data_IF_218067379179
#
_entry.id   IF_218067379179
#
_cell.length_a   1.000
_cell.length_b   1.000
_cell.length_c   1.000
_cell.angle_alpha   90.00
_cell.angle_beta   90.00
_cell.angle_gamma   90.00
#
_symmetry.space_group_name_H-M   'P 1'
#
loop_
_entity.id
_entity.type
_entity.pdbx_description
1 polymer ?
#
# COMPACT_ATOMS: atom_id res chain seq x y z
N UNK A 1 16.66 6.14 5.66
CA UNK A 1 14.48 5.54 5.52
C UNK A 1 13.93 6.21 5.19
N UNK A 2 13.70 7.34 6.74
CA UNK A 2 13.01 8.49 6.29
C UNK A 2 13.19 9.35 5.26
N UNK A 3 14.23 9.53 4.87
CA UNK A 3 14.49 10.69 3.87
C UNK A 3 13.81 10.20 2.46
N UNK A 4 13.57 8.77 2.11
CA UNK A 4 13.05 8.36 1.13
C UNK A 4 11.09 8.22 0.86
N UNK A 5 10.88 7.46 2.53
CA UNK A 5 9.62 7.53 2.79
C UNK A 5 9.10 9.38 2.36
N UNK A 6 9.62 10.43 2.85
CA UNK A 6 9.31 11.24 2.45
C UNK A 6 8.94 12.22 1.12
N UNK A 7 9.57 11.54 0.07
CA UNK A 7 9.95 11.94 -1.41
C UNK A 7 8.96 10.92 -1.89
N UNK A 8 8.45 9.84 -1.92
CA UNK A 8 7.37 8.94 -2.33
C UNK A 8 6.21 9.20 -1.41
N UNK A 9 5.87 10.18 -0.38
CA UNK A 9 4.29 10.59 0.12
C UNK A 9 4.54 12.07 -0.69
N UNK A 10 5.59 12.71 -0.79
CA UNK A 10 5.68 13.69 -1.67
C UNK A 10 4.94 13.69 -3.34
N UNK A 11 5.14 12.44 -3.94
CA UNK A 11 5.35 12.50 -5.37
C UNK A 11 3.90 11.87 -5.84
N UNK A 12 3.42 11.01 -4.77
CA UNK A 12 2.15 10.64 -4.52
C UNK A 12 0.81 11.58 -3.81
N UNK A 13 1.30 13.37 -3.68
CA UNK A 13 0.44 13.56 -3.43
C UNK A 13 0.26 14.84 -4.70
N UNK A 14 1.07 14.84 -5.70
CA UNK A 14 0.95 15.45 -6.79
C UNK A 14 0.34 14.60 -7.74
N UNK A 15 0.43 12.93 -7.23
CA UNK A 15 -0.90 12.30 -8.56
C UNK A 15 -2.48 12.66 -8.22
N UNK A 16 -2.28 12.86 -6.88
CA UNK A 16 -4.16 12.73 -6.64
C UNK A 16 -4.65 13.95 -6.62
N UNK A 17 -3.57 15.12 -6.65
CA UNK A 17 -4.36 16.03 -6.95
C UNK A 17 -4.75 16.63 -8.34
N UNK A 18 -4.22 16.02 -9.30
CA UNK A 18 -4.86 15.81 -10.92
C UNK A 18 -6.46 14.83 -11.32
N UNK A 19 -6.83 14.11 -9.93
CA UNK A 19 -7.75 12.83 -10.71
C UNK A 19 -8.84 13.29 -9.97
N UNK A 20 -9.25 14.53 -9.77
CA UNK A 20 -10.74 14.50 -9.38
C UNK A 20 -11.88 16.01 -9.77
N UNK A 21 -11.99 16.34 -10.70
CA UNK A 21 -13.07 17.03 -10.85
C UNK A 21 -14.08 16.16 -11.81
N UNK A 22 -14.37 15.10 -11.40
CA UNK A 22 -16.00 14.76 -12.29
C UNK A 22 -16.88 15.35 -11.05
N UNK A 23 -17.91 15.84 -11.57
CA UNK A 23 -19.18 15.87 -11.01
C UNK A 23 -20.01 14.94 -10.97
N UNK A 24 -19.90 14.35 -10.14
CA UNK A 24 -20.40 13.11 -9.76
C UNK A 24 -22.27 13.00 -9.64
N UNK A 25 -22.58 12.67 -10.78
CA UNK A 25 -23.96 12.55 -11.07
C UNK A 25 -24.57 11.13 -10.60
N UNK A 26 -24.96 11.08 -9.08
CA UNK A 26 -25.35 9.89 -8.23
C UNK A 26 -26.64 9.57 -9.06
N UNK A 27 -26.90 8.11 -10.07
CA UNK A 27 -27.79 7.44 -10.56
C UNK A 27 -27.63 6.14 -9.68
N UNK A 28 -29.05 5.80 -9.21
CA UNK A 28 -29.85 4.49 -8.71
C UNK A 28 -30.87 4.44 -9.72
N UNK A 29 -30.59 3.08 -10.01
CA UNK A 29 -31.50 2.26 -11.21
C UNK A 29 -32.05 3.47 -12.71
N UNK A 30 -31.09 4.16 -12.59
CA UNK A 30 -31.07 4.96 -14.08
C UNK A 30 -31.91 6.46 -13.38
N UNK A 31 -32.40 6.81 -12.05
CA UNK A 31 -32.69 8.01 -11.68
C UNK A 31 -31.37 8.38 -11.57
N UNK A 32 -31.33 10.07 -10.96
CA UNK A 32 -30.67 10.65 -10.85
C UNK A 32 -31.05 11.28 -8.49
N UNK A 33 -30.62 10.85 -8.30
CA UNK A 33 -31.01 10.98 -6.51
C UNK A 33 -29.85 12.25 -6.20
N UNK A 34 -29.98 12.96 -5.29
CA UNK A 34 -29.58 13.71 -4.47
C UNK A 34 -28.26 13.38 -3.94
N UNK A 35 -27.05 13.62 -4.20
CA UNK A 35 -26.08 12.92 -3.31
C UNK A 35 -25.68 12.78 -1.54
N UNK A 36 -27.15 13.33 -1.51
CA UNK A 36 -27.23 13.24 0.03
C UNK A 36 -28.42 12.21 0.68
N UNK A 37 -28.40 11.74 0.00
CA UNK A 37 -29.52 10.52 0.52
C UNK A 37 -29.01 9.09 0.38
N UNK A 38 -27.70 9.19 -0.30
CA UNK A 38 -26.85 8.17 -0.60
C UNK A 38 -25.69 8.33 0.54
N UNK A 39 -25.86 7.04 1.14
CA UNK A 39 -25.06 6.81 3.27
C UNK A 39 -23.69 6.81 2.82
N UNK A 40 -22.90 8.19 3.69
CA UNK A 40 -21.76 8.65 3.70
C UNK A 40 -20.72 7.42 3.96
N UNK A 41 -20.96 6.01 4.28
CA UNK A 41 -20.04 4.91 4.49
C UNK A 41 -20.01 4.45 2.84
N UNK A 42 -20.85 4.52 1.78
CA UNK A 42 -20.33 4.17 0.47
C UNK A 42 -19.52 5.04 0.03
N UNK A 43 -18.87 6.28 0.15
CA UNK A 43 -17.41 7.19 0.43
C UNK A 43 -16.62 7.34 1.26
N UNK A 44 -16.50 6.84 2.10
CA UNK A 44 -15.29 6.57 2.98
C UNK A 44 -14.95 5.34 2.78
N UNK A 45 -15.74 4.02 2.60
CA UNK A 45 -15.28 2.77 2.72
C UNK A 45 -14.30 2.72 1.50
N UNK A 46 -13.99 3.09 0.25
CA UNK A 46 -13.33 2.47 -0.66
C UNK A 46 -11.73 3.73 -0.13
N UNK A 47 -11.90 4.58 0.32
CA UNK A 47 -11.09 5.77 0.84
C UNK A 47 -9.90 4.54 1.80
N UNK A 48 -10.80 4.50 3.09
CA UNK A 48 -10.40 3.65 3.84
C UNK A 48 -9.55 2.19 3.29
N UNK A 49 -9.69 1.72 2.03
CA UNK A 49 -9.30 0.33 1.50
C UNK A 49 -7.97 0.87 1.13
N UNK A 50 -8.48 1.96 0.01
CA UNK A 50 -7.36 2.70 -0.46
C UNK A 50 -6.14 3.04 0.25
N UNK A 51 -6.18 3.95 1.49
CA UNK A 51 -4.84 3.89 2.33
C UNK A 51 -3.89 2.78 2.97
N UNK A 52 -4.89 1.76 2.99
CA UNK A 52 -4.59 0.37 4.08
C UNK A 52 -4.07 -0.25 2.64
N UNK A 53 -4.48 -0.36 1.82
CA UNK A 53 -3.51 -0.83 0.50
C UNK A 53 -2.36 -0.50 0.08
N UNK A 54 -2.33 0.95 0.08
CA UNK A 54 -0.68 1.98 0.07
C UNK A 54 0.09 2.05 1.35
N UNK A 55 -0.48 1.54 2.17
CA UNK A 55 0.38 0.93 3.42
C UNK A 55 1.41 -0.59 3.63
N UNK A 56 0.26 -1.21 2.93
CA UNK A 56 0.55 -2.78 2.81
C UNK A 56 1.31 -3.11 1.76
N UNK A 57 1.64 -2.03 0.34
CA UNK A 57 1.80 -2.10 -0.48
C UNK A 57 3.81 -1.33 -0.32
N UNK A 58 3.71 0.07 0.46
CA UNK A 58 4.86 0.14 1.01
C UNK A 58 5.68 -0.47 1.30
N UNK A 59 4.61 -1.10 2.58
CA UNK A 59 5.56 -2.37 3.54
C UNK A 59 5.88 -3.54 3.09
N UNK A 60 5.78 -4.32 1.63
CA UNK A 60 5.74 -4.93 1.06
C UNK A 60 7.18 -4.74 0.40
N UNK A 61 7.59 -3.63 -0.39
CA UNK A 61 8.55 -3.27 -0.84
C UNK A 61 9.54 -2.76 0.22
N UNK A 62 9.14 -2.04 1.21
CA UNK A 62 10.22 -2.42 2.04
C UNK A 62 11.19 -3.38 2.58
N UNK A 63 10.05 -4.56 2.88
CA UNK A 63 10.45 -5.75 3.14
C UNK A 63 11.65 -6.95 1.65
N UNK A 64 11.01 -6.03 0.69
CA UNK A 64 12.02 -6.74 -0.58
C UNK A 64 13.15 -5.92 -0.64
N UNK A 65 13.02 -4.80 -0.63
CA UNK A 65 14.53 -3.69 -0.77
C UNK A 65 15.67 -4.36 0.79
N UNK A 66 14.58 -4.59 1.62
CA UNK A 66 15.90 -4.53 2.79
C UNK A 66 16.06 -6.80 2.90
N UNK A 67 15.61 -7.58 1.87
CA UNK A 67 15.71 -8.70 1.57
C UNK A 67 17.35 -8.61 0.72
N UNK A 68 16.92 -7.53 -0.65
CA UNK A 68 18.07 -7.41 -1.53
C UNK A 68 19.94 -6.61 -0.42
N UNK A 69 19.72 -5.84 0.08
CA UNK A 69 20.29 -4.77 0.88
C UNK A 69 21.17 -6.21 1.82
N UNK A 70 20.20 -6.69 2.72
CA UNK A 70 20.73 -7.21 3.95
C UNK A 70 20.88 -8.38 4.14
N UNK A 71 20.64 -9.11 2.80
CA UNK A 71 20.49 -11.16 2.49
C UNK A 71 22.17 -11.01 1.45
N UNK A 72 22.96 -12.09 2.03
CA UNK A 72 24.50 -12.28 1.18
C UNK A 72 24.19 -13.46 1.02
N UNK A 73 23.75 -14.52 1.55
CA UNK A 73 23.56 -16.51 1.58
C UNK A 73 22.07 -16.26 0.52
N UNK A 74 21.39 -16.26 1.61
CA UNK A 74 19.81 -16.45 1.17
C UNK A 74 18.82 -16.05 0.23
N UNK A 75 19.87 -14.64 -0.62
CA UNK A 75 19.26 -14.08 -1.11
C UNK A 75 18.17 -13.74 -2.22
N UNK A 76 18.68 -14.94 -3.15
CA UNK A 76 17.43 -15.35 -3.81
C UNK A 76 16.22 -15.98 -3.96
N UNK A 77 16.27 -16.53 -2.54
CA UNK A 77 15.45 -17.55 -2.12
C UNK A 77 14.58 -16.34 -0.93
N UNK A 78 15.01 -15.40 -0.43
CA UNK A 78 14.00 -14.16 0.15
C UNK A 78 13.28 -13.70 -1.15
N UNK A 79 14.16 -13.19 -1.79
CA UNK A 79 13.10 -12.42 -2.65
C UNK A 79 12.55 -12.95 -3.53
N UNK A 80 12.68 -14.20 -3.99
CA UNK A 80 11.64 -15.17 -4.40
C UNK A 80 10.54 -15.24 -3.99
N UNK A 81 10.49 -15.43 -2.59
CA UNK A 81 9.16 -15.93 -1.27
C UNK A 81 8.51 -14.28 -1.12
N UNK A 82 9.30 -13.19 -0.75
CA UNK A 82 8.27 -11.66 -0.96
C UNK A 82 7.79 -11.90 -2.33
N UNK A 83 8.13 -12.09 -3.88
CA UNK A 83 7.60 -11.78 -4.46
C UNK A 83 6.37 -12.79 -5.19
N UNK A 84 6.61 -13.99 -4.69
CA UNK A 84 5.27 -15.22 -4.91
C UNK A 84 4.29 -15.35 -3.98
N UNK A 85 4.73 -14.67 -2.62
CA UNK A 85 3.65 -14.73 -1.47
C UNK A 85 3.23 -13.36 -1.12
N UNK A 86 3.85 -12.22 -1.78
CA UNK A 86 3.26 -11.14 -2.33
C UNK A 86 3.19 -10.27 -0.40
N UNK A 87 2.19 -9.90 0.31
CA UNK A 87 2.13 -9.56 1.36
C UNK A 87 2.82 -10.41 2.43
N UNK A 88 2.20 -11.92 2.50
CA UNK A 88 2.65 -12.42 3.59
C UNK A 88 4.13 -13.20 3.42
N UNK A 89 4.72 -13.36 2.20
CA UNK A 89 5.99 -13.48 2.21
C UNK A 89 6.84 -12.32 2.71
N UNK A 90 6.22 -10.93 2.70
CA UNK A 90 7.24 -9.69 3.30
C UNK A 90 6.57 -9.49 4.89
N UNK A 91 5.29 -10.69 5.58
CA UNK A 91 5.25 -10.78 6.80
C UNK A 91 6.51 -11.77 7.41
N UNK A 92 6.87 -12.94 6.80
CA UNK A 92 7.31 -14.16 6.87
C UNK A 92 9.09 -13.69 7.33
N UNK A 93 9.36 -13.32 6.05
CA UNK A 93 10.91 -12.10 6.11
C UNK A 93 11.03 -11.29 7.69
N UNK A 94 9.92 -10.78 7.65
CA UNK A 94 9.91 -9.76 8.67
C UNK A 94 10.66 -10.27 10.04
N UNK A 95 9.76 -11.26 9.89
CA UNK A 95 9.78 -12.51 11.35
C UNK A 95 11.00 -12.93 11.77
N UNK A 96 11.09 -13.51 10.86
CA UNK A 96 12.29 -15.07 10.04
C UNK A 96 13.23 -14.14 10.33
N UNK A 97 13.93 -13.27 9.54
CA UNK A 97 15.06 -12.70 9.25
C UNK A 97 15.12 -11.44 9.59
N UNK A 98 14.33 -10.54 9.54
CA UNK A 98 14.60 -9.08 9.92
C UNK A 98 14.49 -8.83 11.53
N UNK A 99 13.29 -9.68 11.99
CA UNK A 99 13.53 -9.58 13.13
C UNK A 99 14.77 -10.30 14.23
N UNK A 100 15.46 -11.31 13.95
CA UNK A 100 16.37 -11.99 14.12
C UNK A 100 17.92 -10.99 14.11
N UNK A 101 17.74 -10.00 12.88
CA UNK A 101 19.03 -9.38 12.90
C UNK A 101 18.68 -8.15 13.86
N UNK A 102 17.68 -7.58 14.11
CA UNK A 102 17.51 -6.74 15.07
C UNK A 102 17.65 -6.93 16.33
N UNK A 103 17.68 -8.15 16.93
CA UNK A 103 18.06 -8.99 18.14
C UNK A 103 19.35 -8.89 18.53
N UNK A 104 19.89 -8.99 17.68
CA UNK A 104 21.85 -9.27 17.79
C UNK A 104 22.69 -7.69 18.26
#
# INVERSE_FOLDING_TARGET
MSKLFGKVLAVFSIFLATASTALAECTLNGQIVPCEDVPSWIFLFPILIFVISIAFFVFWIWMLVDAIQNQKEDRPMWILIIVFLNFLGSIIYYFSEKRKRNKK
#
